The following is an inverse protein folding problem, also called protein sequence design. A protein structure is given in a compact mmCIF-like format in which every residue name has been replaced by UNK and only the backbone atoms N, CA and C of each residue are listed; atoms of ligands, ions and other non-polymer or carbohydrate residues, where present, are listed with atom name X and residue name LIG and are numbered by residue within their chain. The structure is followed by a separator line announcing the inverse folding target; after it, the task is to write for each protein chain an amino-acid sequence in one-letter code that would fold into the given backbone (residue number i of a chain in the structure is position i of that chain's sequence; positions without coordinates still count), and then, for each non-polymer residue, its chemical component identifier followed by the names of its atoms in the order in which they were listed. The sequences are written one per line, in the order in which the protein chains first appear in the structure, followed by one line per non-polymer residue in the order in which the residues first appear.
data_IF_692245602372
#
_entry.id   IF_692245602372
#
_cell.length_a   1.000
_cell.length_b   1.000
_cell.length_c   1.000
_cell.angle_alpha   90.00
_cell.angle_beta   90.00
_cell.angle_gamma   90.00
#
_symmetry.space_group_name_H-M   'P 1'
#
loop_
_entity.id
_entity.type
_entity.pdbx_description
1 polymer ?
#
# COMPACT_ATOMS: atom_id res chain seq x y z
N UNK A 1 -0.49 12.32 11.19
CA UNK A 1 0.54 10.97 11.69
C UNK A 1 0.38 10.49 10.59
N UNK A 2 1.90 9.31 10.08
CA UNK A 2 1.44 8.74 9.30
C UNK A 2 1.76 7.20 9.15
N UNK A 3 0.97 6.01 8.26
CA UNK A 3 0.43 4.91 8.47
C UNK A 3 1.59 3.82 7.89
N UNK A 4 2.22 3.17 7.55
CA UNK A 4 3.00 2.40 6.52
C UNK A 4 2.25 1.13 6.76
N UNK A 5 2.29 0.72 5.73
CA UNK A 5 2.27 -1.08 5.24
C UNK A 5 2.80 -1.76 3.97
N UNK A 6 3.47 -3.21 4.53
CA UNK A 6 4.11 -3.39 3.28
C UNK A 6 3.60 -5.09 2.96
N UNK A 7 4.01 -5.87 1.84
CA UNK A 7 3.09 -7.11 1.44
C UNK A 7 4.29 -7.66 0.82
N UNK A 8 4.85 -8.67 0.93
CA UNK A 8 5.75 -9.39 0.16
C UNK A 8 5.12 -11.27 0.37
N UNK A 9 4.92 -11.09 -1.13
CA UNK A 9 4.20 -12.83 -1.30
C UNK A 9 3.77 -12.78 -2.74
N UNK A 10 3.21 -13.86 -3.26
CA UNK A 10 2.97 -14.73 -4.62
C UNK A 10 1.64 -13.88 -4.83
N UNK A 11 0.83 -13.50 -4.10
CA UNK A 11 -0.49 -12.67 -4.41
C UNK A 11 -0.09 -11.04 -4.88
N UNK A 12 -1.71 -10.67 -5.42
CA UNK A 12 -1.43 -8.95 -6.01
C UNK A 12 -1.55 -8.30 -4.55
N UNK A 13 -0.15 -7.17 -4.39
CA UNK A 13 0.15 -6.85 -3.05
C UNK A 13 -0.81 -5.58 -3.22
N UNK A 14 -1.69 -4.86 -4.06
CA UNK A 14 -2.33 -3.89 -4.46
C UNK A 14 -3.76 -3.86 -3.41
N UNK A 15 -4.26 -5.12 -3.33
CA UNK A 15 -6.05 -4.99 -2.36
C UNK A 15 -5.38 -5.18 -0.87
N UNK A 16 -4.13 -6.28 -0.99
CA UNK A 16 -3.56 -6.29 0.44
C UNK A 16 -3.14 -4.78 0.91
N UNK A 17 -1.96 -4.14 0.78
CA UNK A 17 -2.17 -2.78 1.05
C UNK A 17 -2.99 -1.74 1.54
N UNK A 18 -4.09 -1.60 0.12
CA UNK A 18 -5.49 -1.12 0.04
C UNK A 18 -6.34 -1.13 1.13
N UNK A 19 -6.02 -2.93 1.52
CA UNK A 19 -7.07 -3.26 3.07
C UNK A 19 -6.43 -2.45 4.34
N UNK A 20 -4.52 -2.92 4.43
CA UNK A 20 -4.10 -2.44 5.51
C UNK A 20 -4.36 -0.77 5.59
N UNK A 21 -3.59 0.07 4.89
CA UNK A 21 -3.92 1.50 4.31
C UNK A 21 -5.45 2.04 5.47
N UNK A 22 -6.56 1.30 4.48
CA UNK A 22 -8.23 1.88 5.63
C UNK A 22 -7.70 1.37 6.79
N UNK A 23 -7.39 0.41 7.17
CA UNK A 23 -7.19 -0.21 8.69
C UNK A 23 -6.02 1.12 9.19
N UNK A 24 -5.42 1.60 8.91
CA UNK A 24 -4.63 2.95 9.37
C UNK A 24 -5.63 4.10 9.61
N UNK A 25 -6.66 4.37 8.59
CA UNK A 25 -6.80 5.64 8.24
C UNK A 25 -7.14 6.49 10.04
N UNK A 26 -7.32 5.97 10.76
CA UNK A 26 -7.64 6.58 11.99
C UNK A 26 -5.84 7.28 12.58
N UNK A 27 -4.80 6.79 11.93
CA UNK A 27 -3.62 7.83 11.79
C UNK A 27 -3.37 8.73 10.67
N UNK A 28 -4.12 8.91 9.59
CA UNK A 28 -3.74 9.69 8.70
C UNK A 28 -4.61 9.05 7.39
N UNK A 29 -5.76 10.41 7.35
CA UNK A 29 -6.86 10.03 6.24
C UNK A 29 -6.79 11.46 4.77
N UNK A 30 -5.66 12.37 5.13
CA UNK A 30 -5.15 13.03 4.13
C UNK A 30 -4.84 12.69 2.97
N UNK A 31 -3.84 12.13 3.20
CA UNK A 31 -3.30 11.23 1.77
C UNK A 31 -2.98 9.76 1.78
N UNK A 32 -3.12 9.26 0.55
CA UNK A 32 -2.42 7.49 0.35
C UNK A 32 -1.46 7.48 -0.88
N UNK A 33 -0.15 6.87 -0.38
CA UNK A 33 0.34 6.10 -1.45
C UNK A 33 0.71 4.66 -2.03
N UNK A 34 1.30 4.40 -2.46
CA UNK A 34 1.40 2.75 -3.18
C UNK A 34 2.32 2.80 -4.02
N UNK A 35 3.19 1.79 -3.81
CA UNK A 35 3.94 1.33 -4.92
C UNK A 35 4.42 0.27 -4.82
N UNK A 36 4.14 -0.59 -5.99
CA UNK A 36 4.28 -2.19 -6.33
C UNK A 36 5.45 -2.59 -7.20
N UNK A 37 6.52 -3.45 -6.41
CA UNK A 37 7.24 -3.85 -7.34
C UNK A 37 7.25 -5.49 -7.99
N UNK A 38 6.51 -5.05 -9.53
CA UNK A 38 6.37 -6.94 -9.93
C UNK A 38 7.15 -7.00 -11.34
N UNK A 39 7.56 -8.17 -11.84
CA UNK A 39 8.53 -8.40 -12.79
C UNK A 39 9.61 -7.63 -13.10
N UNK A 40 10.39 -7.05 -11.46
CA UNK A 40 11.16 -6.14 -12.04
C UNK A 40 10.59 -4.53 -12.70
N UNK A 41 10.04 -4.34 -12.08
CA UNK A 41 9.11 -3.08 -12.45
C UNK A 41 8.05 -1.95 -11.50
N UNK A 42 8.57 -0.97 -11.31
CA UNK A 42 7.88 -0.59 -10.32
C UNK A 42 6.57 0.67 -10.42
N UNK A 43 5.63 -0.01 -9.88
CA UNK A 43 4.38 0.65 -10.70
C UNK A 43 4.09 1.82 -8.93
N UNK A 44 3.77 2.96 -9.71
CA UNK A 44 3.20 3.69 -8.36
C UNK A 44 2.29 4.29 -8.59
N UNK A 45 1.37 4.56 -7.53
CA UNK A 45 -0.25 5.10 -7.73
C UNK A 45 -0.68 5.90 -6.57
N UNK A 46 -1.06 7.07 -6.99
CA UNK A 46 -1.25 8.01 -5.60
C UNK A 46 -2.49 8.21 -5.81
#
# INVERSE_FOLDING_TARGET
MCGIVGYIGPRDATPIILGGLKRLEYRGYDSAGIAVLQNGDIAVRR
#
